data_IF_246428798334
#
_entry.id   IF_246428798334
#
_cell.length_a   1.000
_cell.length_b   1.000
_cell.length_c   1.000
_cell.angle_alpha   90.00
_cell.angle_beta   90.00
_cell.angle_gamma   90.00
#
_symmetry.space_group_name_H-M   'P 1'
#
loop_
_entity.id
_entity.type
_entity.pdbx_description
1 polymer ?
#
# COMPACT_ATOMS: atom_id res chain seq x y z
N UNK A 1 18.01 13.47 -5.18
CA UNK A 1 19.28 12.60 -4.55
C UNK A 1 18.98 10.80 -4.58
N UNK A 2 20.19 10.43 -4.13
CA UNK A 2 20.08 9.35 -4.59
C UNK A 2 19.16 8.15 -3.35
N UNK A 3 18.99 6.92 -4.37
CA UNK A 3 18.44 5.72 -3.12
C UNK A 3 19.26 5.85 -1.72
N UNK A 4 20.79 5.31 -2.17
CA UNK A 4 21.72 5.45 -1.06
C UNK A 4 21.50 6.12 0.28
N UNK A 5 21.68 7.94 -0.63
CA UNK A 5 21.49 9.04 0.42
C UNK A 5 20.39 9.14 1.23
N UNK A 6 18.72 8.24 1.11
CA UNK A 6 17.84 8.50 2.07
C UNK A 6 17.94 6.95 2.62
N UNK A 7 18.71 5.96 2.40
CA UNK A 7 19.07 4.58 2.95
C UNK A 7 20.02 5.30 4.35
N UNK A 8 21.13 6.02 3.84
CA UNK A 8 21.80 6.41 5.39
C UNK A 8 21.44 7.63 6.21
N UNK A 9 20.59 8.71 5.73
CA UNK A 9 19.32 9.35 6.39
C UNK A 9 18.90 8.85 7.52
N UNK A 10 18.24 7.56 6.62
CA UNK A 10 16.75 7.05 7.35
C UNK A 10 18.17 6.12 7.94
N UNK A 11 19.32 5.63 8.19
CA UNK A 11 20.15 5.22 9.41
C UNK A 11 20.63 6.23 10.30
N UNK A 12 20.90 7.12 9.99
CA UNK A 12 21.18 8.55 11.01
C UNK A 12 20.14 8.71 11.77
N UNK A 13 19.02 8.78 11.32
CA UNK A 13 17.71 9.35 12.19
C UNK A 13 17.42 7.82 13.19
N UNK A 14 17.24 6.68 12.87
CA UNK A 14 16.58 5.95 13.59
C UNK A 14 17.96 5.68 14.78
N UNK A 15 19.25 5.91 14.88
CA UNK A 15 19.86 6.22 15.59
C UNK A 15 19.96 7.41 16.19
N UNK A 16 19.48 8.59 15.74
CA UNK A 16 19.27 9.76 16.66
C UNK A 16 18.12 9.61 17.41
N UNK A 17 16.89 8.58 17.30
CA UNK A 17 15.93 8.24 18.11
C UNK A 17 16.26 7.34 18.62
N UNK A 18 17.48 6.77 19.33
CA UNK A 18 17.59 5.25 19.89
C UNK A 18 16.49 4.01 19.53
N UNK A 19 16.23 4.09 18.13
CA UNK A 19 15.08 2.92 17.57
C UNK A 19 15.67 2.56 16.40
N UNK A 20 15.45 0.70 16.02
CA UNK A 20 14.89 0.19 16.70
C UNK A 20 16.10 -0.35 18.00
N UNK A 21 15.61 -0.86 19.43
CA UNK A 21 16.40 -1.11 20.20
C UNK A 21 17.22 -3.15 20.29
N UNK A 22 15.72 -3.71 19.95
CA UNK A 22 16.17 -4.96 19.45
C UNK A 22 15.59 -4.82 17.86
N UNK A 23 15.81 -6.00 17.43
CA UNK A 23 15.65 -6.31 15.17
C UNK A 23 15.84 -5.03 14.57
N UNK A 24 17.11 -5.16 15.03
CA UNK A 24 17.45 -3.78 13.94
C UNK A 24 17.84 -4.32 12.42
N UNK A 25 17.86 -5.59 12.44
CA UNK A 25 18.02 -5.88 10.69
C UNK A 25 16.64 -5.87 10.28
N UNK A 26 15.61 -5.14 11.05
CA UNK A 26 14.08 -4.96 10.18
C UNK A 26 14.43 -3.92 9.36
N UNK A 27 15.63 -3.07 9.55
CA UNK A 27 15.76 -2.31 8.75
C UNK A 27 15.89 -2.25 7.40
N UNK A 28 16.75 -3.29 7.55
CA UNK A 28 17.64 -4.07 5.94
C UNK A 28 16.18 -4.47 5.01
N UNK A 29 14.96 -4.79 5.95
CA UNK A 29 13.73 -5.17 5.16
C UNK A 29 13.22 -3.85 4.75
N UNK A 30 13.25 -2.60 5.42
CA UNK A 30 12.46 -1.53 5.16
C UNK A 30 13.40 -0.95 4.37
N UNK A 31 14.46 -0.98 3.82
CA UNK A 31 15.68 -0.58 2.53
C UNK A 31 15.37 -1.42 1.12
N UNK A 32 14.82 -2.88 1.46
CA UNK A 32 14.80 -3.64 0.16
C UNK A 32 13.13 -2.92 -0.15
N UNK A 33 11.85 -2.93 0.98
CA UNK A 33 10.74 -2.13 0.12
C UNK A 33 11.44 -0.36 -0.32
N UNK A 34 12.48 0.68 -0.09
CA UNK A 34 12.61 1.41 -0.61
C UNK A 34 13.11 0.93 -1.99
N UNK A 35 14.24 0.04 -1.99
CA UNK A 35 14.93 -0.35 -3.49
C UNK A 35 13.98 -0.61 -4.38
N UNK A 36 12.48 -1.63 -3.83
CA UNK A 36 11.24 -2.51 -5.07
C UNK A 36 10.08 -0.96 -5.23
N UNK A 37 10.03 -0.02 -4.00
CA UNK A 37 9.33 0.97 -4.51
C UNK A 37 9.55 2.36 -5.16
N UNK A 38 11.44 2.84 -5.04
CA UNK A 38 12.13 3.79 -4.84
C UNK A 38 11.45 5.03 -5.04
N UNK A 39 10.93 5.61 -5.39
CA UNK A 39 10.83 7.60 -5.05
C UNK A 39 9.64 7.75 -5.30
N UNK A 40 8.75 7.09 -3.75
CA UNK A 40 7.38 7.75 -3.41
C UNK A 40 7.26 7.77 -1.81
N UNK A 41 6.30 8.23 -1.33
CA UNK A 41 5.90 8.59 0.17
C UNK A 41 5.89 7.47 0.94
N UNK A 42 5.69 7.28 2.01
CA UNK A 42 5.99 6.11 2.82
C UNK A 42 5.74 6.96 4.32
N UNK A 43 4.96 6.10 5.16
CA UNK A 43 4.98 5.83 6.62
C UNK A 43 6.22 4.90 6.86
N UNK A 44 7.10 5.42 7.67
CA UNK A 44 8.20 4.54 8.23
C UNK A 44 7.65 4.48 10.01
N UNK A 45 7.74 3.54 10.38
CA UNK A 45 7.07 2.98 11.77
C UNK A 45 8.86 2.12 12.33
N UNK A 46 8.91 3.05 13.87
CA UNK A 46 10.21 2.80 14.32
C UNK A 46 9.63 2.31 15.89
N UNK A 47 10.04 1.55 16.16
CA UNK A 47 9.41 0.53 17.66
C UNK A 47 10.82 -0.09 18.39
N UNK A 48 10.79 0.07 19.96
CA UNK A 48 11.50 -0.53 20.57
C UNK A 48 12.24 -2.29 19.88
N UNK A 49 10.85 -2.68 19.50
CA UNK A 49 11.36 -4.05 18.79
C UNK A 49 10.82 -4.34 17.48
N UNK A 50 11.70 -3.56 16.67
CA UNK A 50 11.90 -3.69 15.35
C UNK A 50 11.62 -2.43 14.20
N UNK A 51 11.08 -2.23 13.19
CA UNK A 51 10.51 -0.86 12.19
C UNK A 51 9.94 -1.97 11.26
N UNK A 52 8.99 -1.02 10.74
CA UNK A 52 8.25 -1.20 8.94
C UNK A 52 7.65 0.29 8.43
N UNK A 53 8.12 -0.33 7.35
CA UNK A 53 8.05 0.88 6.40
C UNK A 53 7.02 0.47 5.09
N UNK A 54 6.07 1.21 5.25
CA UNK A 54 4.58 1.16 4.26
C UNK A 54 4.96 1.78 3.38
N UNK A 55 4.95 1.66 2.07
CA UNK A 55 4.62 2.36 1.20
C UNK A 55 3.13 2.41 0.94
N UNK A 56 3.49 4.21 0.88
CA UNK A 56 2.01 4.75 0.47
C UNK A 56 1.14 4.84 -0.95
N UNK A 57 -0.05 4.42 -1.20
CA UNK A 57 -0.86 4.57 -2.47
C UNK A 57 -0.64 3.58 -3.16
N UNK A 58 0.10 2.51 -3.07
CA UNK A 58 0.20 0.56 -3.37
C UNK A 58 -0.79 -0.01 -2.77
N UNK A 59 -1.76 0.09 -2.53
CA UNK A 59 -2.40 -1.18 -2.09
C UNK A 59 -2.41 -2.11 -1.16
N UNK A 60 -1.34 -1.93 -0.55
CA UNK A 60 -0.56 -2.75 1.08
C UNK A 60 -1.47 -2.49 1.83
N UNK A 61 -1.46 -3.77 2.54
CA UNK A 61 -2.70 -3.59 3.76
C UNK A 61 -2.02 -2.91 4.50
N UNK A 62 -2.91 -2.19 5.36
CA UNK A 62 -2.21 -1.52 6.53
C UNK A 62 -2.48 -1.91 8.09
N UNK A 63 -2.85 -3.03 7.75
CA UNK A 63 -3.46 -3.75 9.08
C UNK A 63 -1.91 -3.86 10.04
N UNK A 64 -1.16 -3.90 9.83
CA UNK A 64 0.13 -4.35 10.68
C UNK A 64 0.41 -3.04 11.35
N UNK A 65 0.86 -1.37 10.57
CA UNK A 65 0.36 -0.74 11.13
C UNK A 65 -0.44 -0.19 12.27
N UNK A 66 -1.80 -0.31 11.81
CA UNK A 66 -2.74 -0.32 13.00
C UNK A 66 -2.96 -1.21 13.85
N UNK A 67 -2.29 -2.55 13.49
CA UNK A 67 -2.13 -3.10 14.76
C UNK A 67 -1.25 -2.77 16.03
N UNK A 68 -0.05 -2.21 15.31
CA UNK A 68 1.33 -1.15 16.83
C UNK A 68 0.94 -0.38 16.94
N UNK A 69 0.00 0.30 16.44
CA UNK A 69 -0.74 1.96 16.36
C UNK A 69 -1.58 1.68 17.77
N UNK A 70 -2.21 0.41 18.45
CA UNK A 70 -3.24 0.26 19.27
C UNK A 70 -2.24 -0.31 20.13
N UNK A 71 -1.03 -1.24 19.86
CA UNK A 71 -0.67 -2.34 20.97
C UNK A 71 0.56 -1.95 21.32
N UNK A 72 1.25 -1.07 20.68
CA UNK A 72 2.86 -0.54 21.45
C UNK A 72 3.04 0.77 21.20
N UNK A 73 2.80 1.19 22.45
CA UNK A 73 3.12 2.22 22.93
C UNK A 73 4.59 2.90 22.99
N UNK A 74 5.54 2.32 22.08
CA UNK A 74 7.19 2.98 21.84
C UNK A 74 6.86 3.01 20.29
N UNK A 75 5.77 2.48 19.56
CA UNK A 75 5.64 3.10 18.27
C UNK A 75 5.91 4.73 17.48
N UNK A 76 6.52 4.81 17.27
CA UNK A 76 6.84 6.06 16.80
C UNK A 76 6.82 6.09 14.84
N UNK A 77 5.93 7.45 14.44
CA UNK A 77 5.87 7.01 13.19
C UNK A 77 6.47 8.60 12.32
N UNK A 78 6.82 8.11 11.35
CA UNK A 78 7.39 9.18 10.63
C UNK A 78 7.28 9.07 9.20
N UNK A 79 7.08 10.35 8.72
CA UNK A 79 6.73 10.65 7.24
C UNK A 79 8.21 10.57 6.17
N UNK A 80 8.36 9.90 5.24
CA UNK A 80 9.43 9.79 4.29
C UNK A 80 8.36 10.10 2.98
N UNK A 81 8.65 11.65 2.52
CA UNK A 81 8.34 11.88 1.67
C UNK A 81 9.04 11.66 -0.14
N UNK A 82 9.49 10.20 -0.15
CA UNK A 82 10.42 10.47 -0.99
C UNK A 82 11.78 10.77 -1.00
N UNK A 83 12.76 11.17 -2.15
CA UNK A 83 14.19 11.23 -2.25
C UNK A 83 14.06 13.00 -2.74
N UNK A 84 13.14 13.40 -2.75
CA UNK A 84 13.29 14.91 -2.82
C UNK A 84 13.71 15.99 -1.24
N UNK A 85 12.91 14.97 -0.31
CA UNK A 85 12.72 16.01 0.88
C UNK A 85 13.22 14.32 2.11
N UNK A 86 14.54 14.69 2.60
CA UNK A 86 14.97 13.92 3.88
C UNK A 86 14.88 14.22 5.26
N UNK A 87 13.65 14.96 5.52
CA UNK A 87 13.24 15.21 6.84
C UNK A 87 11.77 14.32 7.16
N UNK A 88 12.26 13.44 8.01
CA UNK A 88 11.72 12.69 8.85
C UNK A 88 10.54 13.49 9.77
N UNK A 89 9.25 13.95 9.34
CA UNK A 89 8.54 14.39 9.79
C UNK A 89 7.76 13.36 11.21
N UNK A 90 7.72 13.78 12.00
CA UNK A 90 6.93 12.60 13.22
C UNK A 90 5.39 12.75 12.87
N UNK A 91 4.54 11.78 12.88
CA UNK A 91 2.98 11.66 12.51
C UNK A 91 2.48 11.55 13.57
N UNK A 92 1.16 11.91 14.13
CA UNK A 92 0.07 11.40 14.64
C UNK A 92 -0.41 10.25 14.34
N UNK A 93 -1.14 9.66 15.45
CA UNK A 93 -2.05 8.31 14.90
C UNK A 93 -3.09 8.59 13.68
N UNK A 94 -3.70 9.76 14.07
CA UNK A 94 -4.36 10.23 12.95
C UNK A 94 -3.96 10.79 11.77
N UNK A 95 -2.83 11.16 11.80
CA UNK A 95 -2.27 11.59 10.12
C UNK A 95 -1.79 10.47 9.41
N UNK A 96 -1.17 9.40 10.16
CA UNK A 96 -0.93 7.92 9.81
C UNK A 96 -2.53 7.39 9.34
N UNK A 97 -3.42 7.36 10.21
CA UNK A 97 -4.60 6.44 9.71
C UNK A 97 -4.89 7.53 8.11
N UNK A 98 -4.82 8.44 8.34
CA UNK A 98 -5.33 9.27 6.81
C UNK A 98 -4.41 9.25 6.02
N UNK A 99 -3.17 8.44 5.94
CA UNK A 99 -1.85 8.54 4.84
C UNK A 99 -2.25 7.13 4.71
N UNK A 100 -2.31 6.04 5.22
CA UNK A 100 -2.12 4.31 4.78
C UNK A 100 -3.96 3.70 4.38
N UNK A 101 -4.95 4.90 4.61
CA UNK A 101 -6.27 4.23 3.90
C UNK A 101 -6.55 4.76 2.76
N UNK A 102 -5.49 5.58 2.02
CA UNK A 102 -5.46 6.00 0.60
C UNK A 102 -5.27 5.41 -0.58
N UNK A 103 -6.17 4.94 -1.46
CA UNK A 103 -6.45 4.10 -2.35
C UNK A 103 -5.17 4.04 -3.68
N UNK A 104 -4.93 3.22 -4.03
CA UNK A 104 -3.49 2.80 -5.21
C UNK A 104 -4.03 3.68 -6.48
N UNK A 105 -5.11 3.89 -6.61
CA UNK A 105 -6.15 4.65 -7.96
C UNK A 105 -6.77 5.78 -7.84
N UNK A 106 -6.44 6.82 -8.52
CA UNK A 106 -7.22 7.48 -8.63
C UNK A 106 -8.26 7.88 -10.30
N UNK A 107 -9.17 6.80 -9.12
CA UNK A 107 -10.18 7.00 -10.34
C UNK A 107 -11.11 7.76 -10.66
N UNK A 108 -11.03 9.11 -10.42
CA UNK A 108 -11.17 10.26 -10.80
C UNK A 108 -10.75 10.57 -12.48
N UNK A 109 -9.52 10.43 -12.94
CA UNK A 109 -9.19 10.42 -14.28
C UNK A 109 -9.01 9.35 -15.18
N UNK A 110 -9.26 8.13 -14.78
CA UNK A 110 -10.21 7.18 -15.50
C UNK A 110 -11.21 7.14 -16.25
N UNK A 111 -11.08 7.36 -18.13
CA UNK A 111 -11.74 7.75 -18.69
C UNK A 111 -12.02 6.77 -19.77
N UNK A 112 -11.88 5.38 -19.53
CA UNK A 112 -11.89 4.36 -20.58
C UNK A 112 -11.68 2.98 -19.97
N UNK A 113 -12.53 1.93 -20.14
CA UNK A 113 -12.02 0.57 -19.92
C UNK A 113 -10.49 0.29 -19.78
N UNK A 114 -9.99 0.58 -20.49
CA UNK A 114 -8.90 0.05 -20.84
C UNK A 114 -7.60 0.28 -20.16
N UNK A 115 -7.97 1.61 -19.47
CA UNK A 115 -6.80 2.05 -18.45
C UNK A 115 -7.44 1.63 -17.14
N UNK A 116 -8.76 1.62 -16.78
CA UNK A 116 -8.95 0.77 -15.92
C UNK A 116 -8.45 -0.50 -15.35
N UNK A 117 -8.51 -0.92 -16.50
CA UNK A 117 -7.81 -2.71 -16.36
C UNK A 117 -6.53 -2.43 -16.55
N UNK A 118 -6.22 -1.42 -16.85
CA UNK A 118 -4.31 -1.80 -16.67
C UNK A 118 -3.83 -1.12 -15.52
N UNK A 119 -4.35 -0.27 -14.91
CA UNK A 119 -3.83 0.19 -13.40
C UNK A 119 -4.59 -0.58 -12.64
N UNK A 120 -5.55 -1.34 -12.88
CA UNK A 120 -6.09 -2.61 -11.34
C UNK A 120 -5.26 -3.62 -11.76
N UNK A 121 -4.70 -3.84 -12.97
CA UNK A 121 -3.89 -4.99 -13.15
C UNK A 121 -2.47 -4.80 -13.15
N UNK A 122 -2.12 -3.53 -12.56
CA UNK A 122 -0.55 -3.27 -12.20
C UNK A 122 -0.76 -3.37 -10.94
N UNK A 123 -1.45 -3.32 -10.06
CA UNK A 123 -1.87 -3.17 -8.79
C UNK A 123 -1.47 -4.43 -7.92
N UNK A 124 -2.77 -5.62 -9.00
CA UNK A 124 -2.88 -6.98 -8.56
C UNK A 124 -1.51 -7.96 -8.86
N UNK A 125 -0.54 -7.25 -10.18
CA UNK A 125 0.74 -8.09 -9.94
C UNK A 125 2.04 -8.12 -9.06
N UNK A 126 1.23 -6.94 -7.83
CA UNK A 126 2.32 -7.14 -6.59
C UNK A 126 2.25 -8.35 -5.81
N UNK A 127 3.15 -8.55 -5.83
CA UNK A 127 3.00 -10.12 -4.60
C UNK A 127 3.21 -9.49 -3.13
N UNK A 128 3.11 -8.43 -2.96
CA UNK A 128 3.19 -7.51 -1.43
C UNK A 128 1.76 -7.14 -1.41
N UNK A 129 1.03 -7.23 -2.21
CA UNK A 129 -0.33 -6.61 -2.53
C UNK A 129 -1.75 -8.03 -1.88
N UNK A 130 -0.52 -9.19 -3.08
CA UNK A 130 -1.28 -9.92 -3.51
C UNK A 130 -1.36 -11.27 -2.30
N UNK A 131 -0.47 -11.10 -1.13
CA UNK A 131 -0.10 -11.86 -0.40
C UNK A 131 -0.96 -11.42 0.98
N UNK A 132 -1.32 -11.92 1.82
CA UNK A 132 -1.81 -12.27 3.57
C UNK A 132 -1.32 -13.21 4.18
N UNK A 133 -0.52 -12.89 5.20
CA UNK A 133 -0.11 -13.83 5.81
C UNK A 133 0.96 -14.65 5.14
N UNK A 134 0.74 -16.02 5.45
CA UNK A 134 1.16 -17.12 4.24
C UNK A 134 1.03 -17.71 2.98
N UNK A 135 -0.60 -16.74 2.68
CA UNK A 135 -0.88 -17.25 2.20
C UNK A 135 -1.25 -16.13 0.75
N UNK A 136 -0.40 -16.98 -0.41
CA UNK A 136 0.05 -15.65 -1.54
C UNK A 136 -1.45 -16.16 -2.41
N UNK A 137 -2.01 -15.21 -3.17
CA UNK A 137 -3.24 -15.65 -4.12
C UNK A 137 -2.33 -15.61 -5.30
N UNK A 138 -2.67 -16.57 -6.27
CA UNK A 138 -1.93 -16.32 -7.46
C UNK A 138 -3.14 -16.59 -8.35
N UNK A 139 -3.89 -15.35 -9.19
CA UNK A 139 -4.72 -15.28 -10.05
C UNK A 139 -5.03 -14.34 -10.88
N UNK A 140 -5.33 -14.47 -12.47
CA UNK A 140 -5.01 -13.67 -13.27
C UNK A 140 -5.43 -12.48 -12.60
N UNK A 141 -5.32 -11.02 -13.59
CA UNK A 141 -5.59 -9.56 -13.15
C UNK A 141 -6.65 -9.06 -13.89
N UNK A 142 -7.38 -9.81 -14.60
CA UNK A 142 -8.46 -9.75 -15.78
C UNK A 142 -9.67 -9.42 -15.20
N UNK A 143 -10.62 -8.84 -15.48
CA UNK A 143 -12.11 -8.54 -14.90
C UNK A 143 -13.09 -9.50 -14.59
N UNK A 144 -12.64 -10.39 -14.99
CA UNK A 144 -13.31 -11.69 -15.01
C UNK A 144 -13.53 -12.69 -13.05
N UNK A 145 -11.60 -11.89 -12.96
CA UNK A 145 -11.92 -12.70 -11.55
C UNK A 145 -11.50 -11.59 -10.72
N UNK A 146 -12.50 -10.31 -10.77
CA UNK A 146 -12.35 -9.26 -9.96
C UNK A 146 -13.19 -9.20 -8.78
N UNK A 147 -13.85 -9.81 -8.64
CA UNK A 147 -15.27 -10.51 -7.37
C UNK A 147 -14.32 -11.71 -7.04
N UNK A 148 -13.47 -12.51 -7.55
CA UNK A 148 -12.51 -12.98 -6.02
C UNK A 148 -11.50 -12.47 -5.33
N UNK A 149 -10.67 -11.61 -6.24
CA UNK A 149 -10.16 -10.38 -5.98
C UNK A 149 -10.36 -9.56 -4.77
N UNK A 150 -12.12 -8.94 -4.89
CA UNK A 150 -12.77 -8.44 -3.88
C UNK A 150 -12.25 -9.64 -2.85
N UNK A 151 -13.24 -10.69 -2.84
CA UNK A 151 -13.30 -11.55 -2.00
C UNK A 151 -12.21 -11.93 -0.81
N UNK A 152 -10.63 -12.29 -1.65
CA UNK A 152 -9.34 -12.32 -0.99
C UNK A 152 -9.10 -11.31 -0.13
N UNK A 153 -9.46 -9.62 -0.50
CA UNK A 153 -8.69 -8.45 0.38
C UNK A 153 -10.32 -8.49 1.60
N UNK A 154 -11.39 -8.37 1.26
CA UNK A 154 -12.56 -8.47 2.74
C UNK A 154 -12.23 -8.94 3.89
N UNK A 155 -12.58 -8.21 4.40
CA UNK A 155 -11.84 -8.77 5.94
C UNK A 155 -10.03 -8.86 6.26
N UNK A 156 -9.28 -8.23 5.09
CA UNK A 156 -8.07 -8.08 5.47
C UNK A 156 -7.21 -7.31 4.67
N UNK A 157 -7.84 -6.81 3.83
CA UNK A 157 -7.21 -5.46 3.22
C UNK A 157 -8.42 -4.40 2.42
N UNK A 158 -8.86 -3.41 3.77
CA UNK A 158 -9.91 -3.17 3.57
C UNK A 158 -9.77 -1.57 2.23
N UNK A 159 -8.16 -1.06 1.99
CA UNK A 159 -8.34 -0.49 0.67
C UNK A 159 -8.51 -1.24 -0.42
N UNK A 160 -7.69 -2.10 -0.45
CA UNK A 160 -8.03 -2.92 -1.75
C UNK A 160 -9.25 -3.46 -1.74
N UNK A 161 -10.06 -3.96 -0.45
CA UNK A 161 -11.36 -4.49 -1.36
C UNK A 161 -12.26 -3.01 -1.57
N UNK A 162 -12.03 -2.09 -0.96
CA UNK A 162 -12.67 -0.99 -1.89
C UNK A 162 -12.20 -0.27 -2.98
N UNK A 163 -11.13 -0.56 -3.30
CA UNK A 163 -10.54 -0.40 -4.74
C UNK A 163 -11.26 -1.58 -5.95
N UNK A 164 -11.08 -2.25 -5.44
CA UNK A 164 -11.84 -3.53 -6.12
C UNK A 164 -13.61 -3.35 -6.36
N UNK A 165 -14.01 -2.97 -5.42
CA UNK A 165 -15.52 -2.91 -5.31
C UNK A 165 -15.73 -1.46 -6.32
N UNK A 166 -15.22 -0.45 -6.06
CA UNK A 166 -14.93 0.43 -6.97
C UNK A 166 -14.84 0.82 -8.83
N UNK A 167 -13.57 -0.24 -8.69
CA UNK A 167 -13.58 -1.06 -9.94
C UNK A 167 -14.35 -1.94 -10.51
N UNK A 168 -15.01 -2.90 -10.03
CA UNK A 168 -16.29 -3.17 -10.70
C UNK A 168 -17.43 -2.41 -10.91
N UNK A 169 -17.88 -1.19 -10.50
CA UNK A 169 -18.58 -0.75 -10.52
C UNK A 169 -18.40 0.56 -12.05
N UNK A 170 -17.67 0.91 -11.78
CA UNK A 170 -17.20 1.58 -12.68
C UNK A 170 -17.23 0.87 -14.09
N UNK A 171 -16.51 -0.47 -14.41
CA UNK A 171 -16.62 -0.88 -15.34
C UNK A 171 -17.90 -1.54 -15.95
N UNK A 172 -18.66 -2.02 -14.65
CA UNK A 172 -20.17 -2.09 -15.07
C UNK A 172 -20.71 -0.71 -15.83
N UNK A 173 -20.47 0.53 -15.87
CA UNK A 173 -21.21 1.50 -15.94
C UNK A 173 -20.44 1.92 -17.87
N UNK A 174 -19.22 1.88 -17.68
CA UNK A 174 -18.44 1.71 -18.95
C UNK A 174 -19.07 0.81 -19.53
N UNK A 175 -19.49 -0.17 -19.79
CA UNK A 175 -20.42 -1.52 -20.20
C UNK A 175 -21.63 -1.03 -20.46
N UNK A 176 -22.38 -0.41 -19.72
CA UNK A 176 -24.07 -0.32 -19.76
C UNK A 176 -23.92 1.35 -21.15
N UNK A 177 -22.81 2.38 -20.96
CA UNK A 177 -23.11 3.37 -21.78
C UNK A 177 -22.12 2.85 -23.20
N UNK A 178 -21.43 2.09 -23.36
CA UNK A 178 -21.00 1.38 -24.41
C UNK A 178 -21.91 0.28 -25.12
N UNK A 179 -23.01 -0.34 -24.06
CA UNK A 179 -23.98 -1.13 -25.31
C UNK A 179 -23.66 -2.57 -25.24
N UNK A 180 -22.23 -2.47 -24.61
CA UNK A 180 -21.53 -4.01 -24.63
C UNK A 180 -21.57 -4.52 -23.76
N UNK A 181 -22.50 -5.99 -23.65
CA UNK A 181 -22.60 -6.94 -22.33
C UNK A 181 -21.33 -7.77 -21.98
N UNK A 182 -20.11 -8.01 -23.08
CA UNK A 182 -19.29 -8.98 -22.64
C UNK A 182 -18.64 -8.40 -21.73
N UNK A 183 -18.38 -7.38 -21.19
CA UNK A 183 -17.82 -6.99 -19.86
C UNK A 183 -18.19 -6.51 -18.41
N UNK A 184 -19.45 -6.97 -18.18
CA UNK A 184 -20.20 -7.00 -17.24
C UNK A 184 -19.71 -7.90 -15.81
N UNK A 185 -19.65 -7.30 -14.57
CA UNK A 185 -19.02 -8.14 -14.16
C UNK A 185 -19.96 -8.40 -12.69
N UNK A 186 -20.30 -9.55 -12.31
CA UNK A 186 -21.51 -10.15 -11.32
C UNK A 186 -21.26 -9.43 -9.72
N UNK A 187 -22.16 -8.39 -9.58
CA UNK A 187 -22.37 -7.65 -7.98
C UNK A 187 -22.27 -9.00 -7.14
N UNK A 188 -21.97 -10.41 -6.77
CA UNK A 188 -21.93 -10.86 -5.62
C UNK A 188 -21.33 -10.82 -4.57
#
# INVERSE_FOLDING_TARGET
MSIKTVIEKMKDHAESVDLPKFYKEDLEMDFSNLKKYGNREYVWMLRECGSLLLPLRIGASPFLLEYYMRQDSTARFFHVKGFGEVTFKELKHKDVESLISQPPIEFGLINCPDDLISKVGKVLKDRNITTSGLVTKEMETTPIHWSEWKKFFDGNNDVMTNVMTRAINMLNDFSKRSGYSGLRISNQ
#
